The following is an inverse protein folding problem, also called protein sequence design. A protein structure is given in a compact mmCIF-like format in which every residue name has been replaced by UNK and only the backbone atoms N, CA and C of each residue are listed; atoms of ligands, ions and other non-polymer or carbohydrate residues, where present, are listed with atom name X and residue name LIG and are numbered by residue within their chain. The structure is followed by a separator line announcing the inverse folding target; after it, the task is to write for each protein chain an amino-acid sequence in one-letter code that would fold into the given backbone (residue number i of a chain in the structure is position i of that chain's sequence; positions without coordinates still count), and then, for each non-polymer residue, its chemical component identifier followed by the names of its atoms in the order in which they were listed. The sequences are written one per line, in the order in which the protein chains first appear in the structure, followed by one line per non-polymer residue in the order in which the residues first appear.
data_IF_748297705100
#
_entry.id   IF_748297705100
#
_cell.length_a   1.000
_cell.length_b   1.000
_cell.length_c   1.000
_cell.angle_alpha   90.00
_cell.angle_beta   90.00
_cell.angle_gamma   90.00
#
_symmetry.space_group_name_H-M   'P 1'
#
loop_
_entity.id
_entity.type
_entity.pdbx_description
1 polymer ?
#
# COMPACT_ATOMS: atom_id res chain seq x y z
N UNK A 1 23.51 43.87 9.47
CA UNK A 1 24.21 42.68 9.06
C UNK A 1 22.99 41.75 8.44
N UNK A 2 22.28 41.63 7.58
CA UNK A 2 20.97 40.91 6.88
C UNK A 2 21.44 39.91 6.80
N UNK A 3 20.50 38.60 7.03
CA UNK A 3 20.28 37.57 6.45
C UNK A 3 18.95 37.34 7.44
N UNK A 4 17.71 37.30 5.96
CA UNK A 4 16.58 36.73 6.46
C UNK A 4 16.96 35.09 6.15
N UNK A 5 16.01 33.47 6.61
CA UNK A 5 15.76 32.57 6.36
C UNK A 5 14.41 32.56 5.87
N UNK A 6 13.82 32.67 4.49
CA UNK A 6 12.86 32.30 4.28
C UNK A 6 12.57 30.75 4.16
N UNK A 7 12.14 30.06 5.10
CA UNK A 7 11.51 28.53 3.91
C UNK A 7 10.46 28.56 3.48
N UNK A 8 10.58 28.65 2.30
CA UNK A 8 9.58 28.98 1.26
C UNK A 8 8.80 27.18 1.18
N UNK A 9 7.53 26.91 1.18
CA UNK A 9 6.49 26.12 1.23
C UNK A 9 6.76 25.41 -0.73
N UNK A 10 6.87 24.31 -0.44
CA UNK A 10 7.04 23.36 -1.64
C UNK A 10 6.06 22.03 -1.68
N UNK A 11 4.69 22.47 -1.68
CA UNK A 11 3.67 21.66 -2.32
C UNK A 11 3.90 22.05 -3.70
N UNK A 12 4.36 20.82 -4.38
CA UNK A 12 4.07 20.10 -5.99
C UNK A 12 3.65 19.24 -6.10
N UNK A 13 1.95 19.44 -6.36
CA UNK A 13 1.29 17.92 -6.26
C UNK A 13 1.16 18.27 -7.58
N UNK A 14 1.73 17.34 -8.96
CA UNK A 14 1.61 17.37 -10.52
C UNK A 14 0.98 16.35 -10.54
N UNK A 15 -0.33 17.12 -11.36
CA UNK A 15 -1.01 16.47 -11.91
C UNK A 15 -0.59 15.49 -13.00
N UNK A 16 -0.56 14.69 -12.76
CA UNK A 16 0.21 13.91 -14.20
C UNK A 16 -1.58 13.31 -15.05
N UNK A 17 -1.24 13.72 -16.46
CA UNK A 17 -2.55 12.84 -16.94
C UNK A 17 -2.70 11.56 -17.24
N UNK A 18 -3.75 11.05 -17.71
CA UNK A 18 -4.46 9.98 -17.71
C UNK A 18 -3.33 8.81 -18.69
N UNK A 19 -2.28 8.40 -18.43
CA UNK A 19 -1.60 7.12 -18.79
C UNK A 19 -1.99 6.24 -17.93
N UNK A 20 -1.93 4.83 -18.11
CA UNK A 20 -1.85 3.55 -17.68
C UNK A 20 -0.83 3.78 -16.33
N UNK A 21 -1.03 4.00 -14.94
CA UNK A 21 -0.46 4.03 -13.90
C UNK A 21 0.33 2.62 -13.85
N UNK A 22 1.81 3.04 -14.00
CA UNK A 22 2.56 2.25 -14.05
C UNK A 22 2.24 1.33 -12.63
N UNK A 23 2.38 0.07 -12.88
CA UNK A 23 2.35 -1.26 -11.94
C UNK A 23 3.44 -0.52 -10.49
N UNK A 24 2.86 -1.59 -9.37
CA UNK A 24 4.49 -1.57 -8.29
C UNK A 24 5.81 -1.73 -9.77
N UNK A 25 6.68 -1.29 -8.60
CA UNK A 25 8.10 -1.15 -9.23
C UNK A 25 8.51 -2.97 -9.47
N UNK A 26 9.27 -2.79 -10.38
CA UNK A 26 9.73 -3.81 -10.91
C UNK A 26 10.97 -4.61 -9.88
N UNK A 27 11.20 -4.33 -8.71
CA UNK A 27 12.37 -4.67 -7.81
C UNK A 27 11.47 -4.93 -6.85
N UNK A 28 10.07 -5.01 -6.71
CA UNK A 28 9.41 -5.76 -5.99
C UNK A 28 8.87 -6.49 -6.83
N UNK A 29 9.05 -7.88 -5.71
CA UNK A 29 8.60 -8.86 -6.11
C UNK A 29 7.45 -9.70 -5.83
N UNK A 30 6.20 -9.78 -6.07
CA UNK A 30 4.71 -10.78 -4.88
C UNK A 30 4.82 -12.22 -5.30
N UNK A 31 4.27 -12.77 -4.70
CA UNK A 31 3.73 -14.46 -4.54
C UNK A 31 2.14 -13.78 -5.20
N UNK A 32 1.93 -14.74 -6.26
CA UNK A 32 0.78 -14.40 -7.02
C UNK A 32 -0.29 -14.69 -5.73
N UNK A 33 -0.51 -15.49 -4.74
CA UNK A 33 -1.60 -14.98 -3.86
C UNK A 33 -1.52 -13.36 -3.12
N UNK A 34 -0.96 -12.98 -3.82
CA UNK A 34 -0.62 -11.65 -3.17
C UNK A 34 -1.18 -10.08 -3.90
N UNK A 35 -0.63 -10.71 -5.74
CA UNK A 35 -0.90 -9.77 -6.79
C UNK A 35 -2.30 -8.97 -6.32
N UNK A 36 -3.88 -9.61 -5.82
CA UNK A 36 -4.75 -8.95 -6.03
C UNK A 36 -4.50 -8.08 -4.90
N UNK A 37 -4.25 -8.32 -4.34
CA UNK A 37 -3.73 -7.16 -2.04
C UNK A 37 -2.92 -6.16 -3.56
N UNK A 38 -2.03 -6.45 -3.76
CA UNK A 38 -0.98 -5.49 -4.19
C UNK A 38 -1.54 -4.66 -5.11
N UNK A 39 -2.09 -4.94 -6.13
CA UNK A 39 -2.87 -4.08 -7.37
C UNK A 39 -3.79 -3.54 -6.90
N UNK A 40 -4.76 -3.92 -5.46
CA UNK A 40 -5.61 -2.84 -5.04
C UNK A 40 -4.96 -1.72 -4.18
N UNK A 41 -4.24 -2.01 -3.61
CA UNK A 41 -3.15 -1.40 -2.59
C UNK A 41 -2.57 -0.12 -3.28
N UNK A 42 -1.86 -0.44 -5.00
CA UNK A 42 -1.56 0.44 -5.71
C UNK A 42 -2.47 1.61 -5.87
N UNK A 43 -4.15 0.94 -6.85
CA UNK A 43 -4.71 2.14 -7.38
C UNK A 43 -5.46 3.06 -6.27
N UNK A 44 -5.54 2.68 -4.72
CA UNK A 44 -6.41 2.98 -4.06
C UNK A 44 -5.73 3.87 -2.77
N UNK A 45 -4.47 3.73 -2.53
CA UNK A 45 -3.56 4.06 -1.36
C UNK A 45 -2.61 4.84 -1.97
N UNK A 46 -2.44 6.42 -1.60
CA UNK A 46 -1.13 7.60 -2.36
C UNK A 46 -0.36 7.28 -1.21
N UNK A 47 -0.13 6.49 -0.17
CA UNK A 47 1.14 6.05 0.99
C UNK A 47 1.47 4.95 0.24
N UNK A 48 0.76 3.98 -0.19
CA UNK A 48 1.66 2.63 -0.44
C UNK A 48 2.54 2.59 -1.92
N UNK A 49 1.75 3.91 -2.95
CA UNK A 49 2.61 4.31 -4.02
C UNK A 49 3.87 4.95 -3.63
N UNK A 50 3.47 5.92 -1.95
CA UNK A 50 5.21 6.38 -2.31
C UNK A 50 5.85 5.62 -1.71
N UNK A 51 5.64 4.50 -0.89
CA UNK A 51 6.11 3.65 -0.63
C UNK A 51 7.47 2.72 -1.60
N UNK A 52 6.20 2.49 -2.89
CA UNK A 52 7.00 1.81 -3.81
C UNK A 52 7.47 2.62 -4.42
N UNK A 53 7.49 3.91 -4.69
CA UNK A 53 8.33 5.17 -5.78
C UNK A 53 9.64 5.15 -4.59
N UNK A 54 9.93 5.44 -3.94
CA UNK A 54 10.82 5.27 -2.91
C UNK A 54 11.83 4.05 -3.11
N UNK A 55 11.26 2.68 -2.42
CA UNK A 55 11.61 1.39 -3.03
C UNK A 55 12.55 1.57 -4.45
N UNK A 56 11.44 2.18 -5.97
CA UNK A 56 12.20 2.13 -7.02
C UNK A 56 13.14 2.72 -7.50
N UNK A 57 13.64 4.15 -6.16
CA UNK A 57 14.97 4.65 -6.20
C UNK A 57 16.19 4.00 -6.16
N UNK A 58 15.94 2.88 -5.68
CA UNK A 58 16.76 2.03 -5.26
C UNK A 58 16.73 0.72 -6.13
N UNK A 59 17.19 0.94 -7.40
CA UNK A 59 17.10 -0.21 -8.44
C UNK A 59 18.15 -1.42 -8.40
N UNK A 60 19.22 -1.27 -7.42
CA UNK A 60 19.85 -2.37 -7.02
C UNK A 60 19.58 -3.15 -5.66
N UNK A 61 18.10 -2.59 -4.79
CA UNK A 61 17.39 -3.62 -3.77
C UNK A 61 16.58 -4.22 -5.00
N UNK A 62 16.76 -5.47 -3.98
CA UNK A 62 15.38 -6.43 -4.59
C UNK A 62 14.66 -6.97 -3.76
N UNK A 63 13.05 -6.58 -3.37
CA UNK A 63 12.29 -6.86 -2.70
C UNK A 63 11.59 -8.11 -2.93
N UNK A 64 11.16 -9.14 -2.05
CA UNK A 64 10.23 -10.10 -2.39
C UNK A 64 9.51 -10.28 -1.19
N UNK A 65 8.36 -10.62 -1.32
CA UNK A 65 7.28 -10.64 -0.21
C UNK A 65 6.28 -12.06 -0.76
N UNK A 66 6.05 -12.79 -0.29
CA UNK A 66 5.66 -14.02 0.15
C UNK A 66 4.58 -14.67 1.28
N UNK A 67 3.82 -15.65 0.97
CA UNK A 67 3.09 -16.40 2.60
C UNK A 67 4.39 -16.95 3.14
N UNK A 68 4.40 -17.45 4.55
CA UNK A 68 5.43 -18.48 5.14
C UNK A 68 4.87 -18.67 6.70
N UNK A 69 4.26 -19.36 6.51
CA UNK A 69 3.53 -20.27 7.78
C UNK A 69 4.67 -20.32 8.96
N UNK A 70 5.87 -21.13 8.55
CA UNK A 70 6.84 -22.03 9.32
C UNK A 70 7.64 -21.52 9.77
N UNK A 71 8.21 -19.81 8.59
CA UNK A 71 9.08 -19.31 9.64
C UNK A 71 8.83 -18.48 10.04
N UNK A 72 7.17 -18.01 10.33
CA UNK A 72 6.61 -17.38 11.43
C UNK A 72 6.36 -18.11 12.94
N UNK A 73 7.33 -18.32 13.25
CA UNK A 73 7.11 -19.14 14.62
C UNK A 73 6.47 -17.81 15.80
N UNK A 74 5.49 -18.60 16.55
CA UNK A 74 4.06 -17.90 17.48
C UNK A 74 3.55 -16.95 17.39
N UNK A 75 3.71 -15.79 18.01
CA UNK A 75 2.51 -13.95 17.28
C UNK A 75 2.95 -13.41 16.39
N UNK A 76 4.38 -14.05 15.73
CA UNK A 76 4.87 -12.79 14.73
C UNK A 76 3.64 -12.75 13.56
N UNK A 77 2.95 -11.85 12.93
CA UNK A 77 1.89 -12.04 12.03
C UNK A 77 3.20 -11.53 10.70
N UNK A 78 4.26 -10.96 10.18
CA UNK A 78 5.33 -10.46 9.54
C UNK A 78 6.57 -10.57 9.71
N UNK A 79 7.64 -10.46 9.22
CA UNK A 79 8.72 -10.27 9.52
C UNK A 79 9.80 -9.77 8.15
N UNK A 80 10.52 -8.27 8.20
CA UNK A 80 11.38 -8.64 7.12
C UNK A 80 12.58 -9.28 7.47
N UNK A 81 13.36 -9.55 6.18
CA UNK A 81 14.78 -9.75 6.52
C UNK A 81 15.76 -8.80 5.79
N UNK A 82 16.75 -8.38 6.22
CA UNK A 82 17.96 -7.30 5.25
C UNK A 82 18.80 -8.07 4.75
N UNK A 83 19.17 -7.82 3.85
CA UNK A 83 20.57 -8.62 3.38
C UNK A 83 21.42 -6.87 2.73
N UNK A 84 22.76 -6.99 3.44
CA UNK A 84 23.58 -5.95 3.20
C UNK A 84 24.52 -6.57 2.54
N UNK A 85 24.97 -5.53 1.46
CA UNK A 85 26.43 -5.96 0.67
C UNK A 85 27.18 -4.53 0.76
N UNK A 86 28.55 -4.99 1.55
CA UNK A 86 29.20 -2.97 1.35
C UNK A 86 28.55 -2.17 2.63
N UNK A 87 27.77 -1.84 3.49
CA UNK A 87 26.55 -1.86 4.26
C UNK A 87 25.45 -1.32 3.08
N UNK A 88 25.25 -1.29 1.78
CA UNK A 88 24.01 -0.85 1.20
C UNK A 88 22.74 -2.49 1.45
N UNK A 89 22.29 -1.48 1.01
CA UNK A 89 21.01 -2.62 1.70
C UNK A 89 20.97 -3.21 0.23
N UNK A 90 20.94 -4.17 -0.14
CA UNK A 90 20.54 -5.33 -1.52
C UNK A 90 19.63 -6.53 -1.76
N UNK A 91 19.25 -6.70 -0.51
CA UNK A 91 17.88 -7.59 -0.38
C UNK A 91 17.21 -7.25 0.60
N UNK A 92 15.45 -7.34 0.83
CA UNK A 92 14.49 -7.41 1.73
C UNK A 92 13.54 -8.47 1.18
N UNK A 93 13.35 -9.37 2.09
CA UNK A 93 12.53 -10.47 2.43
C UNK A 93 11.70 -10.31 2.93
N UNK A 94 10.19 -10.35 2.84
CA UNK A 94 9.05 -9.92 3.19
C UNK A 94 7.87 -11.45 3.43
N UNK A 95 7.86 -11.40 4.96
CA UNK A 95 7.31 -13.14 5.24
C UNK A 95 5.97 -12.61 5.79
N UNK A 96 4.76 -12.98 5.31
CA UNK A 96 3.37 -12.64 5.87
C UNK A 96 2.96 -13.84 6.43
N UNK A 97 2.31 -13.90 7.36
CA UNK A 97 1.41 -14.93 7.78
C UNK A 97 0.04 -14.62 7.73
N UNK A 98 -0.77 -16.00 6.98
CA UNK A 98 -2.40 -16.11 6.85
C UNK A 98 -3.34 -15.70 8.22
N UNK A 99 -4.28 -15.27 7.76
CA UNK A 99 -5.30 -15.19 8.86
C UNK A 99 -5.15 -13.60 9.68
N UNK A 100 -4.24 -12.92 8.92
CA UNK A 100 -4.14 -11.55 8.93
C UNK A 100 -4.06 -10.28 8.06
N UNK A 101 -4.92 -9.15 7.93
CA UNK A 101 -4.89 -8.38 6.80
C UNK A 101 -3.56 -8.26 6.72
N UNK A 102 -4.12 -8.71 4.95
CA UNK A 102 -2.31 -8.19 4.53
C UNK A 102 -2.10 -6.69 4.03
N UNK A 103 -2.88 -6.30 3.83
CA UNK A 103 -2.95 -4.68 3.29
C UNK A 103 -2.12 -4.11 4.53
N UNK A 104 -2.81 -4.33 5.88
CA UNK A 104 -1.46 -3.25 6.86
C UNK A 104 -0.19 -3.91 6.93
N UNK A 105 0.11 -5.22 7.01
CA UNK A 105 1.04 -5.77 7.43
C UNK A 105 1.92 -5.64 6.18
N UNK A 106 1.68 -5.95 5.16
CA UNK A 106 2.60 -5.35 3.70
C UNK A 106 3.21 -3.88 3.62
N UNK A 107 2.22 -2.64 4.13
CA UNK A 107 2.46 -1.49 3.98
C UNK A 107 3.13 -1.34 5.18
N UNK A 108 3.06 -1.99 5.94
CA UNK A 108 3.77 -2.01 7.38
C UNK A 108 5.57 -2.53 6.85
N UNK A 109 5.54 -3.35 6.43
CA UNK A 109 6.68 -3.95 6.21
C UNK A 109 7.71 -3.48 5.29
N UNK A 110 6.72 -2.63 3.86
CA UNK A 110 7.58 -1.67 3.31
C UNK A 110 8.00 -0.35 3.90
N UNK A 111 7.29 0.00 4.70
CA UNK A 111 8.01 1.00 5.38
C UNK A 111 9.59 1.11 6.58
N UNK A 112 9.50 -0.24 6.47
CA UNK A 112 10.54 -0.73 7.26
C UNK A 112 11.68 -0.34 6.24
N UNK A 113 11.38 -1.10 4.91
CA UNK A 113 12.32 -1.09 3.84
C UNK A 113 12.86 0.46 3.51
N UNK A 114 11.62 1.19 3.97
CA UNK A 114 11.91 2.88 3.45
C UNK A 114 12.53 3.03 4.46
N UNK A 115 12.74 3.18 5.58
CA UNK A 115 13.03 3.55 6.87
C UNK A 115 14.64 3.06 6.25
N UNK A 116 14.83 1.35 6.18
CA UNK A 116 16.49 1.47 5.92
C UNK A 116 17.03 2.20 4.87
N UNK A 117 16.25 2.41 3.94
CA UNK A 117 16.68 3.33 2.90
C UNK A 117 17.12 5.03 2.93
N UNK A 118 16.32 5.27 4.00
CA UNK A 118 16.53 6.45 4.54
C UNK A 118 17.78 6.60 5.69
N UNK A 119 18.21 5.61 5.53
CA UNK A 119 19.58 5.72 7.00
C UNK A 119 19.28 5.78 8.49
N UNK A 120 17.18 5.18 8.07
CA UNK A 120 17.23 5.25 9.91
C UNK A 120 18.34 3.97 10.94
N UNK A 121 19.22 4.40 11.45
CA UNK A 121 19.49 2.93 12.19
C UNK A 121 18.11 2.71 13.56
N UNK A 122 17.67 1.62 13.49
CA UNK A 122 16.70 1.36 14.60
C UNK A 122 17.69 0.62 15.95
N UNK A 123 18.82 0.46 15.65
CA UNK A 123 19.37 0.47 16.98
C UNK A 123 19.98 1.35 17.96
N UNK A 124 20.25 2.56 17.61
CA UNK A 124 20.09 3.74 17.58
C UNK A 124 19.13 4.66 18.18
N UNK A 125 18.02 4.47 17.04
CA UNK A 125 17.23 5.13 17.84
C UNK A 125 15.84 4.05 19.05
N UNK A 126 16.07 3.38 19.49
CA UNK A 126 15.75 2.26 20.27
C UNK A 126 16.47 2.73 21.73
N UNK A 127 17.81 2.91 21.49
CA UNK A 127 18.84 3.82 22.74
C UNK A 127 17.97 5.25 22.79
N UNK A 128 18.28 5.84 22.17
CA UNK A 128 17.49 7.41 22.39
C UNK A 128 16.14 7.57 22.80
N UNK A 129 15.64 6.05 22.95
CA UNK A 129 14.04 6.62 23.38
C UNK A 129 13.24 7.17 22.46
N UNK A 130 13.22 6.50 20.50
CA UNK A 130 12.64 7.32 19.82
C UNK A 130 11.36 6.59 19.92
N UNK A 131 10.43 6.68 19.22
CA UNK A 131 9.07 6.08 18.45
C UNK A 131 9.52 4.50 18.06
N UNK A 132 10.79 3.74 18.80
CA UNK A 132 10.88 2.86 18.07
C UNK A 132 11.09 1.50 19.59
N UNK A 133 10.41 0.37 18.86
CA UNK A 133 9.85 -0.36 20.28
C UNK A 133 10.97 -1.77 19.74
N UNK A 134 11.89 -2.60 20.62
CA UNK A 134 12.64 -3.96 20.16
C UNK A 134 11.56 -4.82 20.46
N UNK A 135 10.56 -5.25 19.81
CA UNK A 135 9.82 -6.70 20.25
C UNK A 135 11.13 -7.78 21.20
N UNK A 136 10.45 -8.88 21.84
CA UNK A 136 11.07 -9.31 22.91
C UNK A 136 11.95 -10.89 21.73
N UNK A 137 11.55 -10.61 20.53
CA UNK A 137 12.27 -12.08 19.57
C UNK A 137 13.22 -11.43 18.84
N UNK A 138 13.55 -10.17 19.06
CA UNK A 138 14.68 -9.38 18.66
C UNK A 138 14.22 -8.32 17.19
N UNK A 139 12.53 -8.63 16.72
CA UNK A 139 12.56 -7.31 15.46
C UNK A 139 12.11 -6.05 16.24
N UNK A 140 12.46 -4.80 15.07
CA UNK A 140 11.93 -3.27 15.44
C UNK A 140 11.14 -3.14 15.08
N UNK A 141 10.19 -2.39 15.91
CA UNK A 141 8.74 -1.69 15.47
C UNK A 141 9.14 -0.44 15.74
N UNK A 142 8.51 0.22 14.53
CA UNK A 142 8.68 1.58 14.61
C UNK A 142 7.16 2.40 14.57
N UNK A 143 7.05 3.45 15.19
CA UNK A 143 5.45 4.10 15.08
C UNK A 143 5.16 4.24 13.27
N UNK A 144 6.01 4.87 12.52
CA UNK A 144 5.96 5.30 11.40
C UNK A 144 5.60 4.50 10.68
N UNK A 145 6.52 3.07 10.65
CA UNK A 145 5.15 1.85 10.12
C UNK A 145 4.23 0.73 10.12
N UNK A 146 3.96 1.60 11.93
CA UNK A 146 2.81 1.42 12.19
C UNK A 146 1.74 2.37 11.56
N UNK A 147 2.27 3.11 12.05
CA UNK A 147 0.65 4.54 11.44
C UNK A 147 0.66 4.27 9.26
N UNK A 148 1.80 4.21 9.05
CA UNK A 148 1.64 3.76 7.58
C UNK A 148 1.18 2.66 7.58
N UNK A 149 1.05 1.27 7.62
CA UNK A 149 0.69 0.25 7.53
C UNK A 149 -1.16 0.54 7.65
N UNK A 150 -1.25 1.14 8.68
CA UNK A 150 -2.66 1.44 9.35
C UNK A 150 -3.68 2.47 8.06
N UNK A 151 -2.31 3.59 7.66
CA UNK A 151 -3.26 4.04 6.51
C UNK A 151 -3.75 4.04 5.21
N UNK A 152 -2.51 3.05 4.55
CA UNK A 152 -3.05 2.27 3.70
C UNK A 152 -4.24 1.36 3.67
N UNK A 153 -4.21 0.86 4.94
CA UNK A 153 -5.22 -0.52 5.50
C UNK A 153 -6.84 0.37 5.37
N UNK A 154 -6.44 1.96 6.20
CA UNK A 154 -8.09 2.63 5.78
C UNK A 154 -8.17 3.37 4.56
N UNK A 155 -7.02 3.82 3.58
CA UNK A 155 -7.07 4.25 2.49
C UNK A 155 -7.90 3.21 1.49
N UNK A 156 -7.62 1.67 1.66
CA UNK A 156 -7.65 0.37 0.88
C UNK A 156 -9.36 0.49 0.77
N UNK A 157 -9.66 0.44 2.57
CA UNK A 157 -11.09 -0.21 3.16
C UNK A 157 -12.18 1.16 2.57
N UNK A 158 -11.78 2.41 2.64
CA UNK A 158 -12.41 3.84 2.11
C UNK A 158 -13.11 3.89 0.85
N UNK A 159 -11.78 3.46 -0.58
CA UNK A 159 -11.64 2.91 -1.73
C UNK A 159 -12.49 1.81 -2.02
N UNK A 160 -13.60 0.89 -1.13
CA UNK A 160 -14.03 0.08 -1.35
C UNK A 160 -15.40 0.63 -1.47
N UNK A 161 -16.03 1.53 -0.58
CA UNK A 161 -17.09 1.94 -0.39
C UNK A 161 -17.63 3.29 -1.76
N UNK A 162 -16.49 3.91 -1.68
CA UNK A 162 -16.53 5.08 -2.62
C UNK A 162 -17.28 4.55 -4.39
N UNK A 163 -16.82 3.13 -4.62
CA UNK A 163 -16.74 2.57 -5.99
C UNK A 163 -18.35 1.84 -6.12
N UNK A 164 -18.32 1.36 -4.46
CA UNK A 164 -19.72 0.54 -4.45
C UNK A 164 -21.32 1.67 -4.04
N UNK A 165 -20.85 2.63 -3.97
CA UNK A 165 -21.85 3.92 -4.26
C UNK A 165 -22.08 4.67 -5.36
N UNK A 166 -20.85 4.24 -6.24
CA UNK A 166 -21.26 4.68 -7.68
C UNK A 166 -21.77 4.17 -8.92
N UNK A 167 -22.67 3.25 -8.71
CA UNK A 167 -23.17 2.29 -9.42
C UNK A 167 -25.40 3.00 -9.26
N UNK A 168 -25.80 3.74 -9.98
CA UNK A 168 -26.94 3.94 -9.91
C UNK A 168 -27.82 2.53 -10.72
N UNK A 169 -28.04 1.52 -9.27
CA UNK A 169 -29.11 0.83 -10.36
C UNK A 169 -29.46 0.48 -11.65
N UNK A 170 -29.60 -0.33 -11.99
CA UNK A 170 -30.37 -0.61 -13.61
C UNK A 170 -31.96 -0.61 -13.43
N UNK A 171 -32.21 0.83 -14.34
CA UNK A 171 -33.75 1.22 -14.23
C UNK A 171 -34.27 0.00 -15.07
N UNK A 172 -35.14 -1.36 -14.24
CA UNK A 172 -35.81 -1.90 -14.57
C UNK A 172 -37.21 -1.53 -14.23
N UNK A 173 -38.01 -0.49 -14.99
CA UNK A 173 -39.22 -1.05 -15.22
C UNK A 173 -40.05 0.17 -15.34
N UNK A 174 -40.32 0.39 -16.60
CA UNK A 174 -41.42 1.19 -17.12
C UNK A 174 -42.44 0.18 -18.40
N UNK A 175 -43.10 -0.89 -17.93
CA UNK A 175 -44.18 -0.86 -19.12
C UNK A 175 -44.90 0.08 -19.34
N UNK A 176 -45.12 0.52 -20.90
CA UNK A 176 -46.76 0.57 -21.37
C UNK A 176 -46.49 0.67 -22.83
N UNK A 177 -46.95 -0.50 -23.42
CA UNK A 177 -47.65 -0.66 -24.63
C UNK A 177 -49.33 -0.50 -24.99
N UNK A 178 -49.00 0.93 -25.17
CA UNK A 178 -50.20 1.39 -25.73
C UNK A 178 -50.97 1.45 -26.98
N UNK A 179 -50.94 0.36 -27.76
CA UNK A 179 -51.24 0.77 -29.35
C UNK A 179 -52.84 0.52 -29.78
N UNK A 180 -53.41 1.64 -29.86
CA UNK A 180 -54.76 2.14 -30.06
C UNK A 180 -55.43 0.88 -31.23
N UNK A 181 -56.67 0.38 -30.89
CA UNK A 181 -57.31 0.18 -32.07
C UNK A 181 -58.22 1.33 -33.12
N UNK A 182 -58.40 0.81 -34.44
CA UNK A 182 -59.31 1.40 -35.21
C UNK A 182 -60.64 0.59 -35.08
N UNK A 183 -61.84 1.32 -35.50
CA UNK A 183 -63.20 0.90 -35.03
C UNK A 183 -64.00 0.10 -36.60
N UNK A 184 -64.76 -0.65 -36.19
CA UNK A 184 -66.03 -1.35 -36.54
C UNK A 184 -66.43 -1.33 -38.02
N UNK A 185 -66.99 -2.53 -38.13
CA UNK A 185 -68.38 -2.47 -38.56
C UNK A 185 -69.16 -3.34 -38.68
N UNK A 186 -70.69 -3.76 -38.47
CA UNK A 186 -71.27 -5.06 -38.10
C UNK A 186 -72.03 -5.15 -39.50
N UNK A 187 -72.12 -6.79 -39.63
CA UNK A 187 -73.51 -7.34 -39.63
C UNK A 187 -73.80 -8.66 -39.31
#
# INVERSE_FOLDING_TARGET
MPSAVIALASMLALMSPGGSMPGPPPNLRVDPALERVVARMWRTSPVFRAQCARIADEPTLFVAVWYDERALHGRRRAVTTFVRHARRLVSAQVRLSRGHDPVELLAHELEHIVEQLDGVDLSVAVLRGDQVRRARDGSFETRRAIEAGLRVQREVRHGRGSLASADPAPDVAATHSQQRLPPLRPR
#
